data_IF_831440636493
#
_entry.id   IF_831440636493
#
_cell.length_a   1.000
_cell.length_b   1.000
_cell.length_c   1.000
_cell.angle_alpha   90.00
_cell.angle_beta   90.00
_cell.angle_gamma   90.00
#
_symmetry.space_group_name_H-M   'P 1'
#
loop_
_entity.id
_entity.type
_entity.pdbx_description
1 polymer ?
#
# COMPACT_ATOMS: atom_id res chain seq x y z
N UNK A 1 2.83 -20.85 -6.79
CA UNK A 1 2.61 -20.46 -5.20
C UNK A 1 2.61 -19.49 -4.93
N UNK A 2 4.07 -18.46 -5.49
CA UNK A 2 4.02 -16.84 -5.36
C UNK A 2 2.35 -16.47 -5.21
N UNK A 3 1.24 -16.51 -5.82
CA UNK A 3 0.39 -16.18 -6.29
C UNK A 3 -1.12 -16.52 -5.61
N UNK A 4 -1.13 -17.80 -4.64
CA UNK A 4 -2.04 -17.88 -3.86
C UNK A 4 -1.41 -17.39 -2.95
N UNK A 5 -0.24 -17.34 -2.20
CA UNK A 5 0.25 -16.72 -1.14
C UNK A 5 -0.86 -14.81 -1.07
N UNK A 6 -0.35 -14.85 -2.15
CA UNK A 6 -0.71 -13.23 -2.48
C UNK A 6 -2.31 -13.02 -2.45
N UNK A 7 -2.85 -13.85 -2.85
CA UNK A 7 -3.88 -13.59 -2.81
C UNK A 7 -4.87 -14.36 -1.63
N UNK A 8 -4.16 -15.20 -0.75
CA UNK A 8 -4.60 -15.11 0.75
C UNK A 8 -4.27 -14.22 1.86
N UNK A 9 -2.86 -13.49 1.08
CA UNK A 9 -2.42 -12.41 2.12
C UNK A 9 -4.10 -11.19 2.35
N UNK A 10 -3.93 -10.61 1.20
CA UNK A 10 -5.23 -9.64 0.50
C UNK A 10 -6.41 -9.99 1.03
N UNK A 11 -6.65 -11.51 0.45
CA UNK A 11 -8.03 -11.74 1.45
C UNK A 11 -8.27 -11.54 3.07
N UNK A 12 -6.91 -12.05 3.75
CA UNK A 12 -6.84 -12.17 4.97
C UNK A 12 -6.52 -10.42 5.43
N UNK A 13 -6.23 -9.86 4.87
CA UNK A 13 -6.01 -8.26 5.23
C UNK A 13 -7.46 -7.80 5.15
N UNK A 14 -7.98 -7.75 3.60
CA UNK A 14 -9.37 -7.53 3.79
C UNK A 14 -10.26 -8.18 5.20
N UNK A 15 -10.24 -9.36 5.07
CA UNK A 15 -11.23 -9.92 6.35
C UNK A 15 -10.73 -9.11 7.65
N UNK A 16 -9.28 -8.86 8.10
CA UNK A 16 -9.03 -8.52 9.47
C UNK A 16 -9.37 -6.80 8.88
N UNK A 17 -9.61 -6.04 8.25
CA UNK A 17 -10.17 -4.63 8.15
C UNK A 17 -11.46 -4.62 8.25
N UNK A 18 -12.05 -5.80 8.16
CA UNK A 18 -13.49 -5.66 8.02
C UNK A 18 -14.08 -5.91 9.36
N UNK A 19 -13.39 -6.80 9.96
CA UNK A 19 -13.90 -7.27 11.56
C UNK A 19 -13.58 -6.31 12.45
N UNK A 20 -12.26 -5.47 12.25
CA UNK A 20 -11.76 -4.48 13.10
C UNK A 20 -12.90 -2.76 12.97
N UNK A 21 -13.33 -3.36 11.54
CA UNK A 21 -13.98 -1.48 11.45
C UNK A 21 -15.55 -1.17 12.29
N UNK A 22 -15.94 -2.32 12.75
CA UNK A 22 -16.71 -1.64 13.77
C UNK A 22 -16.10 -1.46 14.80
N UNK A 23 -15.49 -1.87 15.61
CA UNK A 23 -14.77 -1.57 16.68
C UNK A 23 -14.30 -0.18 16.89
N UNK A 24 -13.30 -0.10 15.69
CA UNK A 24 -13.17 1.52 15.50
C UNK A 24 -14.17 2.36 15.14
N UNK A 25 -15.32 1.87 14.49
CA UNK A 25 -16.49 2.55 14.41
C UNK A 25 -17.54 2.97 16.03
N UNK A 26 -17.14 2.26 16.96
CA UNK A 26 -17.71 2.28 18.08
C UNK A 26 -16.70 3.11 19.08
N UNK A 27 -15.61 4.02 18.45
CA UNK A 27 -14.84 4.63 19.28
C UNK A 27 -15.61 6.67 18.55
N UNK A 28 -15.89 7.02 19.90
CA UNK A 28 -16.67 8.75 19.42
C UNK A 28 -15.92 9.38 18.64
N UNK A 29 -14.50 9.01 19.06
CA UNK A 29 -13.38 10.43 18.51
C UNK A 29 -13.20 9.87 16.65
N UNK A 30 -13.26 8.37 16.57
CA UNK A 30 -12.77 7.84 15.26
C UNK A 30 -14.61 8.06 13.95
N UNK A 31 -15.32 7.86 15.06
CA UNK A 31 -16.35 8.49 14.19
C UNK A 31 -17.10 9.80 13.77
N UNK A 32 -16.45 10.60 14.81
CA UNK A 32 -16.45 12.28 14.65
C UNK A 32 -15.44 12.57 13.72
N UNK A 33 -14.29 12.11 13.61
CA UNK A 33 -13.57 12.64 12.06
C UNK A 33 -13.90 11.74 10.81
N UNK A 34 -14.47 10.97 10.59
CA UNK A 34 -15.33 10.25 9.52
C UNK A 34 -16.30 10.88 9.53
N UNK A 35 -16.93 11.50 10.52
CA UNK A 35 -18.54 12.20 9.87
C UNK A 35 -17.68 13.51 9.42
N UNK A 36 -16.56 14.36 9.70
CA UNK A 36 -16.21 15.51 9.36
C UNK A 36 -15.64 15.64 7.62
N UNK A 37 -15.26 16.97 7.80
CA UNK A 37 -15.59 17.61 6.21
C UNK A 37 -13.15 17.12 5.80
N UNK A 38 -13.00 16.76 6.90
CA UNK A 38 -11.58 16.56 6.51
C UNK A 38 -11.53 15.17 6.47
N UNK A 39 -12.32 13.87 6.15
CA UNK A 39 -12.11 12.71 6.18
C UNK A 39 -11.80 12.21 4.79
N UNK A 40 -12.70 12.60 3.97
CA UNK A 40 -12.45 12.52 2.10
C UNK A 40 -11.11 12.69 1.98
N UNK A 41 -10.23 14.41 1.66
CA UNK A 41 -9.43 14.78 1.74
C UNK A 41 -8.34 13.46 2.41
N UNK A 42 -8.30 13.80 3.43
CA UNK A 42 -7.32 12.82 4.17
C UNK A 42 -7.06 11.37 3.63
N UNK A 43 -8.01 10.65 2.98
CA UNK A 43 -8.32 8.96 2.89
C UNK A 43 -7.54 9.44 0.94
N UNK A 44 -8.20 10.40 0.32
CA UNK A 44 -7.29 10.50 -0.65
C UNK A 44 -6.17 11.06 -0.86
N UNK A 45 -5.68 11.63 0.16
CA UNK A 45 -4.14 11.90 0.16
C UNK A 45 -3.07 10.71 0.37
N UNK A 46 -3.49 10.13 1.73
CA UNK A 46 -3.32 8.39 1.72
C UNK A 46 -3.56 7.67 0.59
N UNK A 47 -4.19 7.61 0.37
CA UNK A 47 -4.49 6.77 -1.32
C UNK A 47 -3.51 7.34 -2.31
N UNK A 48 -3.19 8.33 -2.25
CA UNK A 48 -2.51 9.02 -3.40
C UNK A 48 -1.03 8.84 -3.02
N UNK A 49 -0.73 9.17 -1.90
CA UNK A 49 1.20 9.12 -1.53
C UNK A 49 1.05 7.42 -1.63
N UNK A 50 0.64 6.07 -1.16
CA UNK A 50 0.64 4.78 -1.45
C UNK A 50 1.10 4.32 -2.51
N UNK A 51 -0.29 4.97 -3.36
CA UNK A 51 -0.03 4.54 -4.75
C UNK A 51 1.18 5.37 -5.71
N UNK A 52 1.54 6.38 -4.98
CA UNK A 52 2.59 6.81 -5.83
C UNK A 52 4.09 6.10 -5.00
N UNK A 53 4.20 5.61 -3.85
CA UNK A 53 5.01 4.77 -3.45
C UNK A 53 5.24 3.29 -4.07
N UNK A 54 4.09 2.59 -4.64
CA UNK A 54 3.92 1.21 -5.24
C UNK A 54 4.27 1.46 -6.89
N UNK A 55 4.08 2.67 -7.49
CA UNK A 55 4.56 3.33 -8.82
C UNK A 55 5.81 3.52 -8.66
N UNK A 56 6.80 4.26 -7.58
CA UNK A 56 8.01 4.48 -7.54
C UNK A 56 8.40 2.62 -8.12
N UNK A 57 7.92 2.11 -7.02
CA UNK A 57 8.92 0.91 -6.49
C UNK A 57 8.85 0.09 -8.03
N UNK A 58 7.66 0.20 -9.06
CA UNK A 58 7.30 -0.35 -9.94
C UNK A 58 7.97 -0.18 -11.20
N UNK A 59 7.89 1.17 -11.07
CA UNK A 59 9.38 1.84 -11.71
C UNK A 59 10.72 1.39 -11.38
N UNK A 60 11.07 1.41 -10.41
CA UNK A 60 12.56 1.17 -10.13
C UNK A 60 12.82 -0.08 -10.44
N UNK A 61 12.09 -1.23 -10.68
CA UNK A 61 12.03 -2.53 -10.86
C UNK A 61 11.88 -2.78 -12.69
N UNK A 62 11.15 -2.37 -13.39
CA UNK A 62 11.04 -2.09 -14.67
C UNK A 62 12.05 -1.59 -15.38
N UNK A 63 13.01 -0.29 -14.93
CA UNK A 63 13.62 0.72 -15.46
C UNK A 63 14.95 0.56 -14.88
N UNK A 64 15.38 0.10 -13.67
CA UNK A 64 16.23 -0.09 -13.14
C UNK A 64 16.61 -1.39 -12.31
N UNK A 65 16.20 -2.89 -13.11
CA UNK A 65 16.08 -4.08 -12.67
C UNK A 65 17.83 -4.49 -11.40
N UNK A 66 18.32 -3.89 -11.77
CA UNK A 66 20.29 -3.95 -11.32
C UNK A 66 20.01 -3.03 -10.38
N UNK A 67 19.32 -1.94 -9.99
CA UNK A 67 19.49 -1.15 -8.69
C UNK A 67 19.31 -1.99 -7.30
N UNK A 68 18.06 -2.76 -7.34
CA UNK A 68 17.42 -3.68 -6.28
C UNK A 68 18.45 -4.99 -5.94
N UNK A 69 19.62 -5.53 -6.85
CA UNK A 69 19.56 -6.79 -6.80
C UNK A 69 21.59 -6.30 -5.79
N UNK A 70 21.72 -5.04 -5.47
CA UNK A 70 23.00 -4.77 -4.28
C UNK A 70 23.74 -5.25 -5.38
N UNK A 71 24.55 -5.74 -6.71
CA UNK A 71 24.96 -5.77 -7.81
C UNK A 71 25.83 -4.70 -8.07
N UNK A 72 26.73 -4.37 -7.72
CA UNK A 72 28.60 -3.34 -8.22
C UNK A 72 28.74 -3.44 -9.69
N UNK A 73 28.15 -4.19 -10.25
CA UNK A 73 28.72 -4.26 -11.64
C UNK A 73 27.58 -3.56 -12.77
N UNK A 74 28.13 -2.71 -13.54
CA UNK A 74 27.20 -1.96 -15.00
C UNK A 74 26.88 -3.13 -15.58
N UNK A 75 25.31 -2.94 -15.66
CA UNK A 75 24.64 -3.60 -16.83
C UNK A 75 25.31 -2.89 -18.48
N UNK A 76 26.18 -3.23 -18.58
CA UNK A 76 26.85 -2.70 -19.73
C UNK A 76 28.60 -2.97 -20.39
N UNK A 77 27.92 -4.44 -20.56
CA UNK A 77 29.43 -4.49 -21.71
C UNK A 77 29.87 -3.66 -22.74
N UNK A 78 30.93 -3.14 -22.45
CA UNK A 78 32.44 -2.49 -23.60
C UNK A 78 33.26 -3.24 -23.53
#
# INVERSE_FOLDING_TARGET
MKRILAIGLIALAVFTAHAWTPVLLDSPAVMAFVLSDAFWPEMFGAVLVIGMLFAACAAAILFHPGSLSGRTEPEGGL
#
